data_IF_365847916142
#
_entry.id   IF_365847916142
#
_cell.length_a   1.000
_cell.length_b   1.000
_cell.length_c   1.000
_cell.angle_alpha   90.00
_cell.angle_beta   90.00
_cell.angle_gamma   90.00
#
_symmetry.space_group_name_H-M   'P 1'
#
loop_
_entity.id
_entity.type
_entity.pdbx_description
1 polymer ?
#
# COMPACT_ATOMS: atom_id res chain seq x y z
N UNK A 1 19.69 15.18 -16.67
CA UNK A 1 20.83 15.40 -16.53
C UNK A 1 21.74 14.22 -16.86
N UNK A 2 22.63 13.42 -17.10
CA UNK A 2 23.29 12.43 -17.35
C UNK A 2 23.57 11.51 -16.62
N UNK A 3 23.05 10.11 -16.27
CA UNK A 3 23.36 9.47 -15.47
C UNK A 3 24.50 8.52 -16.42
N UNK A 4 25.40 8.04 -16.03
CA UNK A 4 26.69 7.29 -16.95
C UNK A 4 26.55 5.66 -16.79
N UNK A 5 26.27 5.46 -18.04
CA UNK A 5 25.50 3.72 -18.86
C UNK A 5 26.46 2.62 -17.93
N UNK A 6 27.30 2.45 -16.86
CA UNK A 6 28.01 1.42 -16.54
C UNK A 6 27.39 0.58 -15.32
N UNK A 7 26.65 0.35 -15.18
CA UNK A 7 25.98 -0.65 -13.65
C UNK A 7 25.47 -2.15 -14.70
N UNK A 8 26.47 -2.58 -14.72
CA UNK A 8 26.16 -4.60 -14.67
C UNK A 8 25.49 -5.01 -13.29
N UNK A 9 24.63 -5.80 -13.29
CA UNK A 9 24.19 -6.56 -12.27
C UNK A 9 25.58 -7.55 -12.40
N UNK A 10 25.10 -8.24 -10.74
CA UNK A 10 25.76 -9.27 -10.26
C UNK A 10 25.40 -10.87 -10.71
N UNK A 11 24.72 -10.92 -11.99
CA UNK A 11 24.02 -11.96 -11.98
C UNK A 11 23.97 -12.47 -13.72
N UNK A 12 24.09 -11.59 -14.52
CA UNK A 12 24.34 -12.35 -16.14
C UNK A 12 23.16 -11.97 -16.34
N UNK A 13 21.81 -11.65 -15.98
CA UNK A 13 20.34 -12.06 -16.52
C UNK A 13 20.09 -11.01 -17.28
N UNK A 14 19.48 -10.95 -18.51
CA UNK A 14 18.87 -9.60 -19.35
C UNK A 14 17.60 -9.05 -18.01
N UNK A 15 18.35 -8.11 -17.79
CA UNK A 15 16.92 -7.22 -17.09
C UNK A 15 15.90 -6.43 -18.54
N UNK A 16 14.89 -7.51 -17.87
CA UNK A 16 13.71 -6.30 -18.91
C UNK A 16 13.67 -5.01 -18.63
N UNK A 17 13.59 -4.08 -19.79
CA UNK A 17 13.94 -2.50 -20.04
C UNK A 17 12.11 -2.46 -18.98
N UNK A 18 12.31 -2.43 -17.81
CA UNK A 18 11.30 -1.54 -17.11
C UNK A 18 11.41 -0.15 -17.39
N UNK A 19 11.18 0.93 -18.44
CA UNK A 19 11.04 2.17 -17.96
C UNK A 19 9.61 2.68 -17.58
N UNK A 20 10.14 2.87 -16.32
CA UNK A 20 8.93 3.79 -15.90
C UNK A 20 9.13 5.34 -16.07
N UNK A 21 8.67 6.03 -17.18
CA UNK A 21 8.86 7.40 -16.99
C UNK A 21 8.23 8.62 -15.92
N UNK A 22 9.58 8.93 -15.01
CA UNK A 22 9.31 9.41 -13.97
C UNK A 22 8.95 11.17 -14.29
N UNK A 23 8.15 11.87 -14.17
CA UNK A 23 7.51 13.23 -14.44
C UNK A 23 7.99 13.57 -13.24
N UNK A 24 9.10 14.61 -13.17
CA UNK A 24 8.78 15.40 -11.94
C UNK A 24 7.53 16.24 -11.80
N UNK A 25 6.48 16.22 -11.41
CA UNK A 25 5.83 17.06 -11.12
C UNK A 25 5.79 18.21 -10.19
N UNK A 26 5.78 19.21 -10.33
CA UNK A 26 5.88 20.37 -9.22
C UNK A 26 5.56 19.80 -7.77
N UNK A 27 6.69 20.10 -7.11
CA UNK A 27 6.76 20.32 -5.39
C UNK A 27 5.25 19.96 -4.70
N UNK A 28 4.44 18.56 -5.64
CA UNK A 28 2.91 18.33 -4.39
C UNK A 28 3.62 17.98 -3.41
N UNK A 29 3.03 18.62 -2.23
CA UNK A 29 3.97 18.72 -0.86
C UNK A 29 2.37 17.95 0.05
N UNK A 30 1.90 17.20 -0.94
CA UNK A 30 -0.23 17.22 0.14
C UNK A 30 0.19 15.60 0.52
N UNK A 31 0.02 15.66 1.61
CA UNK A 31 0.02 14.00 2.42
C UNK A 31 -1.00 13.67 1.75
N UNK A 32 -0.49 11.79 1.36
CA UNK A 32 -1.40 10.99 0.90
C UNK A 32 -2.32 11.21 2.21
N UNK A 33 -3.84 10.82 1.43
CA UNK A 33 -4.80 11.13 2.16
C UNK A 33 -5.46 9.72 1.66
N UNK A 34 -5.44 8.81 2.88
CA UNK A 34 -6.46 7.04 2.71
C UNK A 34 -7.98 7.38 2.74
N UNK A 35 -8.83 8.70 2.78
CA UNK A 35 -9.80 9.06 3.28
C UNK A 35 -10.40 9.83 1.49
N UNK A 36 -9.02 9.21 0.69
CA UNK A 36 -10.04 9.01 -1.03
C UNK A 36 -9.47 8.02 -1.90
N UNK A 37 -9.05 7.09 -0.82
CA UNK A 37 -9.31 5.84 -1.26
C UNK A 37 -10.31 5.09 -1.58
N UNK A 38 -10.63 4.64 -2.74
CA UNK A 38 -11.67 3.93 -2.83
C UNK A 38 -11.55 2.52 -2.68
N UNK A 39 -12.40 1.91 -1.74
CA UNK A 39 -12.12 -0.10 -1.31
C UNK A 39 -13.13 -0.60 -2.03
N UNK A 40 -12.83 -1.50 -2.43
CA UNK A 40 -13.70 -2.54 -3.30
C UNK A 40 -14.22 -4.04 -1.89
N UNK A 41 -15.03 -4.12 -0.99
CA UNK A 41 -14.82 -5.39 -0.22
C UNK A 41 -15.65 -6.29 -1.09
N UNK A 42 -15.00 -7.88 -0.66
CA UNK A 42 -15.42 -8.86 -0.96
C UNK A 42 -16.02 -9.56 -0.48
N UNK A 43 -17.05 -10.50 -0.94
CA UNK A 43 -17.70 -11.20 -0.38
C UNK A 43 -17.58 -12.45 0.06
N UNK A 44 -18.27 -12.72 1.58
CA UNK A 44 -18.27 -13.92 2.07
C UNK A 44 -18.96 -15.14 1.28
N UNK A 45 -17.37 -16.31 1.20
CA UNK A 45 -17.82 -17.52 0.58
C UNK A 45 -17.10 -17.38 -0.71
N UNK A 46 -16.54 -16.22 -1.10
CA UNK A 46 -16.06 -16.42 -2.65
C UNK A 46 -13.97 -15.80 -2.60
N UNK A 47 -13.55 -16.35 -3.26
CA UNK A 47 -11.92 -15.51 -3.43
C UNK A 47 -12.33 -14.33 -4.18
N UNK A 48 -13.34 -13.44 -4.08
CA UNK A 48 -13.13 -11.80 -4.87
C UNK A 48 -11.79 -11.41 -3.93
N UNK A 49 -11.60 -10.59 -4.60
CA UNK A 49 -10.49 -9.77 -4.28
C UNK A 49 -11.04 -9.00 -3.31
N UNK A 50 -9.88 -8.35 -2.70
CA UNK A 50 -10.07 -6.80 -1.71
C UNK A 50 -9.59 -5.78 -3.07
N UNK A 51 -9.78 -4.88 -3.42
CA UNK A 51 -9.38 -3.34 -3.97
C UNK A 51 -8.91 -2.59 -3.41
N UNK A 52 -8.38 -1.42 -3.16
CA UNK A 52 -7.80 -0.81 -3.29
C UNK A 52 -7.40 0.33 -4.37
N UNK A 53 -8.21 1.32 -4.41
CA UNK A 53 -7.83 2.29 -6.09
C UNK A 53 -7.33 3.66 -4.98
N UNK A 54 -5.90 4.21 -5.30
CA UNK A 54 -5.14 5.42 -5.04
C UNK A 54 -5.74 6.74 -5.67
N UNK A 55 -6.08 7.95 -5.35
CA UNK A 55 -6.20 9.10 -6.65
C UNK A 55 -4.52 9.33 -7.37
N UNK A 56 -3.51 8.93 -6.67
CA UNK A 56 -2.36 9.04 -7.38
C UNK A 56 -1.40 7.57 -7.36
N UNK A 57 -0.21 7.48 -7.91
CA UNK A 57 0.74 6.23 -8.03
C UNK A 57 1.42 6.63 -6.58
N UNK A 58 1.49 5.81 -6.30
CA UNK A 58 2.02 5.12 -4.68
C UNK A 58 3.20 4.18 -4.87
N UNK A 59 4.44 4.44 -4.03
CA UNK A 59 5.72 3.18 -4.39
C UNK A 59 5.04 1.98 -4.39
N UNK A 60 5.74 1.33 -5.61
CA UNK A 60 5.14 0.04 -5.91
C UNK A 60 5.53 -1.42 -4.70
N UNK A 61 7.15 -1.53 -4.34
CA UNK A 61 7.89 -1.99 -3.20
C UNK A 61 6.94 -2.00 -2.06
N UNK A 62 6.72 -0.36 -1.63
CA UNK A 62 6.58 -0.46 -0.61
C UNK A 62 4.61 -0.94 -0.94
N UNK A 63 3.92 -0.51 -1.61
CA UNK A 63 2.44 -0.94 -1.47
C UNK A 63 2.52 -2.48 -1.48
N UNK A 64 3.38 -3.60 -1.64
CA UNK A 64 3.52 -4.92 -1.42
C UNK A 64 3.66 -5.62 -0.49
N UNK A 65 4.41 -4.35 0.46
CA UNK A 65 4.36 -5.01 2.14
C UNK A 65 4.39 -4.54 3.25
N UNK A 66 3.35 -3.15 2.56
CA UNK A 66 3.08 -2.13 3.85
C UNK A 66 1.34 -2.07 3.93
N UNK A 67 0.76 -2.65 2.98
CA UNK A 67 -0.62 -2.70 3.02
C UNK A 67 -0.87 -4.76 3.19
N UNK A 68 -1.49 -4.45 4.45
CA UNK A 68 -1.54 -6.40 5.57
C UNK A 68 -3.37 -6.35 5.61
N UNK A 69 -3.81 -7.70 5.19
CA UNK A 69 -5.07 -7.97 5.76
C UNK A 69 -5.10 -8.38 6.59
N UNK A 70 -5.74 -7.86 7.93
CA UNK A 70 -5.94 -9.25 9.13
C UNK A 70 -7.75 -9.17 9.39
N UNK A 71 -7.82 -10.35 10.27
CA UNK A 71 -8.91 -10.35 11.00
C UNK A 71 -9.33 -9.87 12.17
N UNK A 72 -10.45 -10.18 12.22
CA UNK A 72 -10.84 -9.43 13.79
C UNK A 72 -9.99 -9.59 14.56
N UNK A 73 -9.75 -11.30 15.17
CA UNK A 73 -8.22 -11.76 15.80
C UNK A 73 -6.85 -10.76 15.73
N UNK A 74 -6.67 -10.10 14.52
CA UNK A 74 -5.37 -9.62 13.73
C UNK A 74 -5.12 -11.25 13.91
N UNK A 75 -4.56 -11.90 13.22
CA UNK A 75 -4.19 -12.82 12.02
C UNK A 75 -4.34 -12.01 10.81
N UNK A 76 -3.17 -12.27 10.22
CA UNK A 76 -3.16 -11.78 8.69
C UNK A 76 -3.55 -12.95 7.72
N UNK A 77 -4.47 -12.36 6.84
CA UNK A 77 -4.68 -13.51 6.06
C UNK A 77 -3.94 -13.45 4.52
N UNK A 78 -4.18 -15.11 4.23
CA UNK A 78 -2.62 -15.12 3.04
C UNK A 78 -3.72 -15.02 2.03
N UNK A 79 -2.72 -14.78 0.96
CA UNK A 79 -3.47 -14.35 -0.27
C UNK A 79 -2.09 -13.68 -1.01
N UNK A 80 -2.46 -13.41 -2.09
CA UNK A 80 -1.03 -12.72 -3.40
C UNK A 80 -1.92 -10.96 -3.48
N UNK A 81 -0.68 -10.23 -3.30
CA UNK A 81 -1.17 -9.12 -3.79
C UNK A 81 -0.54 -8.30 -5.51
N UNK A 82 -1.72 -7.43 -5.95
CA UNK A 82 -1.45 -7.47 -7.36
C UNK A 82 -1.12 -6.19 -7.67
N UNK A 83 -0.37 -5.55 -7.98
CA UNK A 83 -0.39 -3.91 -8.38
C UNK A 83 -0.74 -3.53 -9.61
N UNK A 84 -1.47 -2.48 -9.99
CA UNK A 84 -1.39 -2.36 -11.54
C UNK A 84 -1.51 -1.00 -11.57
N UNK A 85 -1.98 -0.55 -12.98
CA UNK A 85 -3.05 0.23 -13.14
C UNK A 85 -1.75 1.81 -12.82
N UNK A 86 -0.53 2.05 -13.31
CA UNK A 86 0.59 2.23 -12.69
C UNK A 86 0.52 3.08 -11.28
N UNK A 87 0.38 1.56 -10.59
CA UNK A 87 0.93 1.80 -9.08
C UNK A 87 -0.10 2.58 -8.00
N UNK A 88 -1.68 2.58 -9.49
CA UNK A 88 -3.10 3.91 -8.19
C UNK A 88 -4.04 2.22 -7.99
N UNK A 89 -3.77 1.29 -8.47
CA UNK A 89 -4.28 0.03 -8.45
C UNK A 89 -3.72 -1.06 -7.65
N UNK A 90 -3.92 -1.95 -6.41
CA UNK A 90 -3.95 -2.62 -5.60
C UNK A 90 -4.82 -3.45 -4.92
N UNK A 91 -4.55 -4.80 -5.52
CA UNK A 91 -5.76 -5.97 -5.57
C UNK A 91 -5.37 -7.01 -4.30
N UNK A 92 -5.68 -7.49 -3.78
CA UNK A 92 -5.84 -8.60 -2.66
C UNK A 92 -6.72 -9.86 -2.69
N UNK A 93 -6.11 -10.89 -3.17
CA UNK A 93 -6.77 -12.46 -3.30
C UNK A 93 -6.24 -12.88 -2.43
N UNK A 94 -7.49 -13.57 -1.68
CA UNK A 94 -7.15 -14.35 -1.01
C UNK A 94 -6.74 -16.02 -1.15
N UNK A 95 -5.82 -16.89 -0.34
CA UNK A 95 -5.53 -18.02 -1.14
C UNK A 95 -6.98 -19.08 -0.22
N UNK A 96 -7.96 -18.76 0.65
CA UNK A 96 -8.95 -19.21 0.70
C UNK A 96 -10.12 -18.36 0.70
N UNK A 97 -11.20 -19.01 1.14
CA UNK A 97 -12.62 -18.34 0.75
C UNK A 97 -12.94 -17.45 1.32
N UNK A 98 -13.15 -16.41 1.62
CA UNK A 98 -13.47 -15.76 2.83
C UNK A 98 -14.30 -16.24 3.75
N UNK A 99 -14.57 -15.55 5.10
CA UNK A 99 -15.07 -16.19 5.60
C UNK A 99 -16.28 -15.22 6.26
N UNK A 100 -17.62 -15.36 6.81
CA UNK A 100 -18.49 -13.81 7.19
C UNK A 100 -17.48 -13.23 8.44
N UNK A 101 -17.24 -12.20 8.24
CA UNK A 101 -16.51 -11.92 9.41
C UNK A 101 -16.02 -10.13 9.54
N UNK A 102 -15.44 -9.67 10.57
CA UNK A 102 -14.61 -8.58 10.65
C UNK A 102 -13.08 -8.60 10.40
N UNK A 103 -13.08 -7.60 9.26
CA UNK A 103 -11.59 -7.80 8.86
C UNK A 103 -11.32 -6.24 8.89
N UNK A 104 -10.08 -5.89 8.79
CA UNK A 104 -9.20 -4.97 8.55
C UNK A 104 -7.86 -4.92 7.52
N UNK A 105 -7.66 -3.58 6.75
CA UNK A 105 -6.60 -3.08 5.88
C UNK A 105 -6.03 -2.70 6.68
N UNK A 106 -4.76 -3.07 7.00
CA UNK A 106 -3.83 -2.09 8.13
C UNK A 106 -2.57 -1.69 7.04
N UNK A 107 -2.28 -0.54 6.69
CA UNK A 107 -1.59 0.33 6.24
C UNK A 107 -0.62 0.86 7.23
N UNK A 108 1.01 0.61 6.54
CA UNK A 108 2.02 0.94 7.57
C UNK A 108 1.91 2.61 7.26
N UNK A 109 2.02 3.74 7.99
CA UNK A 109 2.15 4.78 7.80
C UNK A 109 3.33 5.67 7.10
N UNK A 110 4.44 4.40 7.19
CA UNK A 110 5.75 4.60 6.39
C UNK A 110 5.26 4.41 4.94
N UNK A 111 4.30 3.82 4.40
CA UNK A 111 3.74 4.13 2.90
C UNK A 111 3.90 5.70 2.70
N UNK A 112 4.76 5.36 1.00
CA UNK A 112 4.76 6.95 1.12
C UNK A 112 4.95 6.63 -1.09
N UNK A 113 4.40 8.12 -1.26
CA UNK A 113 3.88 8.25 -2.71
C UNK A 113 5.37 8.02 -3.62
N UNK A 114 6.02 8.58 -4.91
CA UNK A 114 6.73 8.48 -5.73
C UNK A 114 7.27 9.57 -5.15
N UNK A 115 7.04 10.98 -4.61
CA UNK A 115 7.36 11.65 -4.66
C UNK A 115 8.11 11.84 -2.86
N UNK A 116 7.67 10.83 -1.88
CA UNK A 116 8.43 11.08 -0.63
C UNK A 116 7.17 11.41 0.31
N UNK A 117 5.75 11.59 0.08
CA UNK A 117 5.04 12.12 0.63
C UNK A 117 4.39 11.04 1.69
N UNK A 118 4.59 10.57 2.59
CA UNK A 118 3.77 9.36 3.80
C UNK A 118 2.44 9.56 4.62
N UNK A 119 2.22 9.08 4.91
CA UNK A 119 0.77 9.24 5.68
C UNK A 119 0.71 10.04 6.98
N UNK A 120 2.31 9.95 7.91
CA UNK A 120 2.21 10.81 8.76
C UNK A 120 1.78 11.53 8.94
N UNK A 121 1.49 12.82 7.94
CA UNK A 121 1.45 14.15 7.79
C UNK A 121 -0.26 14.26 8.39
N UNK A 122 -0.61 12.86 8.74
CA UNK A 122 -2.31 12.66 9.61
C UNK A 122 -1.72 12.73 10.88
N UNK A 123 -0.65 12.41 11.27
CA UNK A 123 -0.19 12.53 13.01
C UNK A 123 0.64 13.56 13.56
N UNK A 124 0.72 14.37 12.41
CA UNK A 124 1.73 15.31 13.13
C UNK A 124 0.64 16.76 13.64
N UNK A 125 -0.66 16.69 13.73
CA UNK A 125 -1.34 17.62 14.40
C UNK A 125 -1.05 17.21 15.52
N UNK A 126 -1.71 16.25 16.21
CA UNK A 126 -1.59 15.75 17.55
C UNK A 126 -0.23 15.67 18.52
N UNK A 127 0.48 15.99 18.23
CA UNK A 127 1.72 15.41 19.37
C UNK A 127 3.11 16.62 19.46
N UNK A 128 2.46 17.72 20.53
CA UNK A 128 3.06 18.58 21.35
C UNK A 128 3.56 17.23 22.49
N UNK A 129 4.46 16.52 22.25
CA UNK A 129 5.00 15.80 23.00
C UNK A 129 6.63 15.20 22.85
N UNK A 130 7.65 15.27 23.42
CA UNK A 130 8.75 15.21 22.74
C UNK A 130 8.96 13.25 23.31
N UNK A 131 9.16 12.13 22.66
CA UNK A 131 10.26 11.18 22.92
C UNK A 131 10.64 10.65 21.48
N UNK A 132 12.50 10.49 21.19
CA UNK A 132 12.65 10.11 20.04
C UNK A 132 12.57 8.53 20.47
N UNK A 133 11.61 7.97 20.14
CA UNK A 133 11.21 6.73 20.05
C UNK A 133 11.50 6.17 18.52
N UNK A 134 12.42 4.97 18.55
CA UNK A 134 12.65 4.26 17.35
C UNK A 134 11.62 3.83 16.35
N UNK A 135 10.95 4.33 15.17
CA UNK A 135 9.82 3.92 14.82
C UNK A 135 9.58 2.76 14.81
N UNK A 136 8.59 2.17 15.94
CA UNK A 136 8.00 1.12 15.90
C UNK A 136 6.85 1.44 14.78
N UNK A 137 7.13 1.13 13.23
CA UNK A 137 6.02 1.20 12.59
C UNK A 137 4.79 1.43 12.91
N UNK A 138 4.03 2.75 13.03
CA UNK A 138 2.32 2.56 12.81
C UNK A 138 1.65 2.14 12.23
N UNK A 139 0.48 1.24 11.87
CA UNK A 139 -0.20 1.18 11.37
C UNK A 139 -1.82 1.41 11.32
N UNK A 140 -2.51 2.32 10.39
CA UNK A 140 -3.72 2.18 10.13
C UNK A 140 -4.61 1.57 9.91
N UNK A 141 -5.47 1.16 10.78
CA UNK A 141 -6.39 0.19 10.54
C UNK A 141 -7.71 0.79 9.55
N UNK A 142 -8.03 0.37 8.88
CA UNK A 142 -9.56 0.00 8.20
C UNK A 142 -10.41 -0.70 8.17
N UNK A 143 -11.05 -0.96 8.91
CA UNK A 143 -12.04 -2.12 9.48
C UNK A 143 -13.11 -2.33 8.37
N UNK A 144 -13.40 -3.47 8.00
CA UNK A 144 -14.56 -3.53 7.23
C UNK A 144 -15.10 -4.97 7.46
N UNK A 145 -16.59 -5.25 6.92
CA UNK A 145 -17.30 -6.21 7.27
C UNK A 145 -17.67 -7.14 5.60
N UNK A 146 -17.71 -8.67 6.25
CA UNK A 146 -17.56 -9.20 4.81
C UNK A 146 -18.66 -10.11 5.34
N UNK A 147 -19.75 -10.31 4.21
CA UNK A 147 -20.99 -10.67 4.74
C UNK A 147 -21.01 -11.37 3.16
N UNK A 148 -22.22 -12.41 3.59
CA UNK A 148 -23.00 -12.64 2.36
C UNK A 148 -23.84 -12.12 1.46
N UNK A 149 -23.81 -11.62 0.00
CA UNK A 149 -24.84 -10.83 -0.51
C UNK A 149 -26.29 -11.54 -0.72
#
# INVERSE_FOLDING_TARGET
MILDSNWKDTYGNPLEAFQKEFKVAADDRTPVSEKEWRVTFPAAGTRQPLILNFPDPLDHALLSRMILIVDAKGNSVTGVTEISKSEMHWEYMPDSLWASGIYSVAVNTALEDLAGNNLNGVFDREMKGSDQQIATADFVKLQFGVTKH
#
